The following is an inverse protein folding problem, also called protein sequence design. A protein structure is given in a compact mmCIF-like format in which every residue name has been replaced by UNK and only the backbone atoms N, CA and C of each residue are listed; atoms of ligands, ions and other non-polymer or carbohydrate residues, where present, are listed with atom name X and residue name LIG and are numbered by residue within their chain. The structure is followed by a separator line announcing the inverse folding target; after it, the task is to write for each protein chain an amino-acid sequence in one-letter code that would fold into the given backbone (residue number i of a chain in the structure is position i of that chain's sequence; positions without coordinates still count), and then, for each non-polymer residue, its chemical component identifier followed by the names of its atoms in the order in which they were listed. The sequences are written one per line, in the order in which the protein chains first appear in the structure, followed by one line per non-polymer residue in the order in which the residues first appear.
data_IF_424266752812
#
_entry.id   IF_424266752812
#
_cell.length_a   1.000
_cell.length_b   1.000
_cell.length_c   1.000
_cell.angle_alpha   90.00
_cell.angle_beta   90.00
_cell.angle_gamma   90.00
#
_symmetry.space_group_name_H-M   'P 1'
#
loop_
_entity.id
_entity.type
_entity.pdbx_description
1 polymer ?
#
# COMPACT_ATOMS: atom_id res chain seq x y z
N UNK A 1 -10.25 1.36 -9.51
CA UNK A 1 -9.64 0.76 -8.62
C UNK A 1 -9.94 -0.76 -8.48
N UNK A 2 -10.88 -1.22 -9.17
CA UNK A 2 -11.34 -2.89 -9.37
C UNK A 2 -10.39 -3.53 -9.74
N UNK A 3 -10.01 -3.36 -11.08
CA UNK A 3 -8.91 -3.97 -12.36
C UNK A 3 -7.56 -3.82 -11.00
N UNK A 4 -6.69 -2.90 -10.51
CA UNK A 4 -6.11 -3.28 -10.05
C UNK A 4 -5.99 -4.17 -8.62
N UNK A 5 -6.92 -3.91 -7.88
CA UNK A 5 -7.49 -4.98 -7.09
C UNK A 5 -7.63 -6.29 -7.24
N UNK A 6 -8.18 -6.39 -8.22
CA UNK A 6 -7.93 -8.28 -8.57
C UNK A 6 -6.74 -8.42 -8.92
N UNK A 7 -5.66 -7.79 -9.78
CA UNK A 7 -4.62 -8.06 -10.53
C UNK A 7 -3.88 -8.46 -9.11
N UNK A 8 -3.52 -7.73 -8.00
CA UNK A 8 -3.04 -8.05 -6.81
C UNK A 8 -3.24 -9.06 -6.08
N UNK A 9 -4.62 -9.97 -6.10
CA UNK A 9 -4.87 -11.20 -5.71
C UNK A 9 -4.38 -12.51 -6.69
N UNK A 10 -3.64 -11.93 -7.57
CA UNK A 10 -3.03 -13.19 -8.45
C UNK A 10 -2.68 -14.95 -8.04
N UNK A 11 -2.45 -15.14 -7.96
CA UNK A 11 -1.50 -16.61 -8.19
C UNK A 11 -0.10 -16.02 -8.66
N UNK A 12 0.00 -15.47 -9.70
CA UNK A 12 1.22 -14.98 -10.57
C UNK A 12 1.60 -13.67 -9.62
N UNK A 13 2.99 -14.37 -9.26
CA UNK A 13 4.14 -12.78 -8.87
C UNK A 13 3.52 -11.46 -10.31
N UNK A 14 4.28 -12.08 -11.20
CA UNK A 14 4.33 -10.91 -12.35
C UNK A 14 2.87 -10.11 -12.59
N UNK A 15 1.49 -10.90 -12.55
CA UNK A 15 0.36 -10.28 -12.65
C UNK A 15 0.13 -9.26 -10.69
N UNK A 16 0.73 -9.74 -9.73
CA UNK A 16 1.01 -9.29 -8.60
C UNK A 16 1.27 -7.60 -8.63
N UNK A 17 2.80 -7.92 -9.30
CA UNK A 17 3.58 -7.06 -9.67
C UNK A 17 2.77 -6.01 -10.47
N UNK A 18 2.60 -5.95 -11.39
CA UNK A 18 1.74 -5.01 -12.30
C UNK A 18 0.73 -4.29 -11.69
N UNK A 19 0.14 -5.30 -10.97
CA UNK A 19 -1.01 -4.84 -10.28
C UNK A 19 -0.84 -3.93 -9.35
N UNK A 20 0.30 -4.22 -8.24
CA UNK A 20 0.85 -2.70 -7.21
C UNK A 20 1.63 -1.61 -8.11
N UNK A 21 1.95 -1.92 -9.56
CA UNK A 21 2.40 -0.61 -9.94
C UNK A 21 1.31 0.38 -10.75
N UNK A 22 0.24 -0.79 -10.85
CA UNK A 22 -0.89 0.15 -11.52
C UNK A 22 -1.75 0.92 -10.25
N UNK A 23 -1.88 0.28 -8.96
CA UNK A 23 -2.60 0.84 -8.17
C UNK A 23 -1.76 2.05 -7.59
N UNK A 24 -0.30 1.88 -7.89
CA UNK A 24 0.44 3.50 -6.74
C UNK A 24 0.22 4.29 -7.96
N UNK A 25 0.27 4.08 -9.21
CA UNK A 25 0.24 4.86 -10.53
C UNK A 25 -1.43 5.76 -10.66
N UNK A 26 -2.39 4.48 -10.00
CA UNK A 26 -3.64 5.09 -10.08
C UNK A 26 -3.95 5.75 -8.56
N UNK A 27 -3.11 5.93 -7.63
CA UNK A 27 -3.09 6.59 -6.62
C UNK A 27 -2.65 8.15 -6.66
N UNK A 28 -1.32 8.22 -7.18
CA UNK A 28 -0.35 9.53 -7.58
C UNK A 28 -1.12 9.93 -8.87
N UNK A 29 -1.77 9.61 -9.37
CA UNK A 29 -2.90 10.86 -10.26
C UNK A 29 -4.30 10.82 -9.86
N UNK A 30 -4.53 10.04 -9.17
CA UNK A 30 -5.73 10.75 -8.32
C UNK A 30 -6.04 11.86 -8.02
N UNK A 31 -6.87 12.83 -8.40
CA UNK A 31 -7.03 14.18 -7.83
C UNK A 31 -8.54 14.54 -7.04
N UNK A 32 -9.16 13.29 -6.62
CA UNK A 32 -10.04 13.37 -5.53
C UNK A 32 -9.68 12.55 -4.31
N UNK A 33 -10.41 13.13 -3.10
CA UNK A 33 -10.12 11.79 -2.26
C UNK A 33 -10.81 10.80 -1.89
N UNK A 34 -10.54 9.99 -1.29
CA UNK A 34 -11.06 8.45 -1.38
C UNK A 34 -11.96 8.33 -0.53
N UNK A 35 -13.24 7.63 -1.13
CA UNK A 35 -14.50 7.30 0.17
C UNK A 35 -13.58 6.16 0.97
N UNK A 36 -14.32 6.33 2.22
CA UNK A 36 -13.86 5.38 3.44
C UNK A 36 -13.91 3.58 2.88
N UNK A 37 -14.57 3.25 2.52
CA UNK A 37 -15.06 1.87 1.80
C UNK A 37 -13.79 1.62 1.03
N UNK A 38 -13.54 2.69 -0.08
CA UNK A 38 -12.31 2.37 -0.78
C UNK A 38 -11.02 2.29 0.00
N UNK A 39 -10.83 3.09 0.86
CA UNK A 39 -9.62 3.12 1.31
C UNK A 39 -9.37 1.84 2.20
N UNK A 40 -10.78 1.08 2.98
CA UNK A 40 -10.99 0.01 3.79
C UNK A 40 -10.31 -1.22 2.57
N UNK A 41 -10.82 -1.35 1.63
CA UNK A 41 -10.56 -2.41 0.28
C UNK A 41 -9.05 -2.34 -0.18
N UNK A 42 -8.52 -1.15 -0.23
CA UNK A 42 -6.68 -0.73 -0.26
C UNK A 42 -5.94 -1.45 0.99
N UNK A 43 -6.75 -0.81 1.95
CA UNK A 43 -5.48 -1.18 3.30
C UNK A 43 -5.98 -2.89 3.50
N UNK A 44 -6.69 -3.38 2.97
CA UNK A 44 -7.10 -4.90 3.58
C UNK A 44 -5.97 -5.52 2.31
N UNK A 45 -5.96 -5.04 1.46
CA UNK A 45 -5.79 -5.83 0.15
C UNK A 45 -3.52 -5.81 0.23
N UNK A 46 -3.68 -4.28 0.75
CA UNK A 46 -2.23 -4.05 0.98
C UNK A 46 -1.68 -4.93 2.02
N UNK A 47 -2.30 -5.33 3.61
CA UNK A 47 -1.87 -6.17 4.30
C UNK A 47 -1.39 -7.28 4.12
N UNK A 48 -2.07 -7.56 3.24
CA UNK A 48 -1.37 -8.87 2.67
C UNK A 48 -0.17 -9.31 2.04
N UNK A 49 -0.52 -7.98 1.12
CA UNK A 49 0.85 -7.69 -0.29
C UNK A 49 2.10 -7.33 0.66
N UNK A 50 2.35 -6.67 1.81
CA UNK A 50 2.84 -6.53 2.48
C UNK A 50 3.67 -7.91 3.30
N UNK A 51 3.14 -9.03 2.85
CA UNK A 51 3.71 -10.36 3.60
C UNK A 51 4.27 -10.73 2.57
N UNK A 52 4.24 -10.70 1.51
CA UNK A 52 4.51 -11.27 0.05
C UNK A 52 5.94 -11.55 -0.32
N UNK A 53 6.30 -12.50 -1.03
CA UNK A 53 7.54 -12.85 -1.21
C UNK A 53 8.35 -12.35 -1.89
N UNK A 54 7.56 -11.52 -2.86
CA UNK A 54 8.34 -10.98 -3.83
C UNK A 54 8.73 -9.38 -2.80
N UNK A 55 9.43 -8.61 -2.98
CA UNK A 55 10.03 -7.75 -2.57
C UNK A 55 9.44 -6.17 -3.09
N UNK A 56 9.28 -6.42 -4.48
CA UNK A 56 8.61 -5.27 -5.37
C UNK A 56 7.16 -5.21 -5.08
N UNK A 57 6.36 -6.52 -5.04
CA UNK A 57 4.72 -6.38 -4.84
C UNK A 57 4.84 -5.79 -2.68
N UNK A 58 5.51 -5.74 -2.04
CA UNK A 58 5.75 -5.62 -1.15
C UNK A 58 6.12 -4.00 -0.89
N UNK A 59 6.74 -3.71 -1.49
CA UNK A 59 7.24 -2.21 -2.15
C UNK A 59 6.60 -1.50 -2.71
N UNK A 60 5.31 -1.95 -3.85
CA UNK A 60 4.16 -1.33 -4.29
C UNK A 60 3.36 -1.33 -3.16
N UNK A 61 3.13 -1.80 -2.82
CA UNK A 61 1.98 -1.50 -1.50
C UNK A 61 2.12 -0.67 -0.56
N UNK A 62 3.24 -0.47 -0.12
CA UNK A 62 3.85 0.51 0.85
C UNK A 62 3.97 1.92 0.17
N UNK A 63 4.39 2.11 -0.74
CA UNK A 63 4.26 3.12 -2.05
C UNK A 63 2.71 3.78 -2.37
N UNK A 64 1.59 2.47 -2.52
CA UNK A 64 0.05 3.04 -2.77
C UNK A 64 -0.46 3.37 -1.18
N UNK A 65 0.12 2.88 -0.27
CA UNK A 65 -0.55 3.30 1.23
C UNK A 65 -0.01 4.67 1.23
N UNK A 66 1.08 4.96 0.90
CA UNK A 66 1.69 6.48 1.34
C UNK A 66 1.36 7.75 -0.02
N UNK A 67 0.58 7.31 -0.66
CA UNK A 67 -0.31 7.95 -2.04
C UNK A 67 -1.42 7.93 -1.60
N UNK A 68 -2.49 7.12 -0.61
CA UNK A 68 -3.74 7.10 -0.23
C UNK A 68 -3.68 8.03 0.95
N UNK A 69 -2.53 7.61 2.30
CA UNK A 69 -2.45 8.80 2.68
C UNK A 69 -2.31 10.12 2.90
N UNK A 70 -1.79 10.81 1.50
CA UNK A 70 -2.06 11.76 1.32
C UNK A 70 -3.52 12.42 0.61
N UNK A 71 -4.45 11.66 0.04
CA UNK A 71 -5.31 11.55 -0.26
C UNK A 71 -6.37 11.16 0.38
N UNK A 72 -6.37 10.56 1.65
CA UNK A 72 -7.43 10.34 2.40
C UNK A 72 -7.14 9.94 3.82
N UNK A 73 -6.37 10.77 4.57
CA UNK A 73 -5.55 10.38 5.37
C UNK A 73 -6.90 10.27 6.62
N UNK A 74 -8.15 11.03 6.55
CA UNK A 74 -8.63 10.63 7.82
C UNK A 74 -9.27 9.06 8.14
N UNK A 75 -9.99 8.83 6.77
CA UNK A 75 -10.13 7.33 6.79
C UNK A 75 -9.23 6.38 6.90
N UNK A 76 -7.73 6.63 6.53
CA UNK A 76 -6.64 5.73 7.06
C UNK A 76 -6.66 5.96 8.46
N UNK A 77 -6.37 6.95 9.15
CA UNK A 77 -6.27 6.93 10.79
C UNK A 77 -6.98 5.82 11.33
N UNK A 78 -8.35 5.30 10.57
CA UNK A 78 -9.15 4.46 10.89
C UNK A 78 -8.69 3.07 11.39
N UNK A 79 -7.87 2.81 10.30
CA UNK A 79 -6.96 1.53 9.64
C UNK A 79 -5.40 1.34 11.16
N UNK A 80 -5.15 1.91 11.32
CA UNK A 80 -3.83 2.53 12.14
C UNK A 80 -3.44 1.06 13.19
N UNK A 81 -4.85 0.60 13.71
CA UNK A 81 -4.14 -0.33 14.70
C UNK A 81 -3.50 -1.65 13.86
N UNK A 82 -4.27 -1.64 13.15
CA UNK A 82 -3.56 -3.13 11.93
C UNK A 82 -2.17 -2.51 11.02
N UNK A 83 -2.49 -1.25 10.69
CA UNK A 83 -1.67 -0.53 9.47
C UNK A 83 -0.15 -0.86 9.71
N UNK A 84 -0.13 0.76 11.24
CA UNK A 84 1.15 0.54 11.70
C UNK A 84 2.13 -0.10 12.53
N UNK A 85 1.32 -1.60 12.91
CA UNK A 85 2.18 -2.31 13.31
C UNK A 85 2.87 -3.01 11.79
N UNK A 86 2.06 -3.50 11.01
CA UNK A 86 2.45 -3.94 9.71
C UNK A 86 3.84 -3.08 9.03
N UNK A 87 3.50 -2.36 9.03
CA UNK A 87 4.15 -0.68 8.02
C UNK A 87 5.68 -1.44 8.76
N UNK A 88 5.80 -0.77 10.79
CA UNK A 88 6.81 -0.96 11.23
C UNK A 88 7.86 -2.17 11.03
N UNK A 89 6.93 -3.56 11.06
CA UNK A 89 7.70 -5.14 10.76
C UNK A 89 8.31 -4.90 9.41
N UNK A 90 8.02 -4.14 8.03
CA UNK A 90 8.72 -3.91 7.12
C UNK A 90 9.59 -3.24 7.27
N UNK A 91 10.06 -1.99 8.19
CA UNK A 91 11.64 -1.26 8.82
C UNK A 91 12.67 -2.57 8.73
N UNK A 92 12.31 -3.74 9.30
CA UNK A 92 13.15 -4.86 9.10
C UNK A 92 13.52 -5.48 8.03
N UNK A 93 12.91 -5.30 6.56
CA UNK A 93 12.88 -5.99 5.72
C UNK A 93 14.32 -5.88 5.25
N UNK A 94 14.62 -7.84 4.84
CA UNK A 94 16.19 -7.53 3.97
C UNK A 94 16.30 -6.72 3.08
N UNK A 95 15.46 -5.94 2.18
CA UNK A 95 16.09 -5.54 0.62
C UNK A 95 15.49 -3.45 1.76
N UNK A 96 16.21 -3.15 1.15
CA UNK A 96 16.65 -1.67 1.46
C UNK A 96 15.32 -0.86 0.27
N UNK A 97 14.83 -1.06 -0.84
CA UNK A 97 13.68 -0.23 -1.31
C UNK A 97 12.12 -0.54 -0.57
N UNK A 98 12.33 -2.01 0.07
CA UNK A 98 10.71 -2.14 1.12
C UNK A 98 11.44 -1.06 2.79
N UNK A 99 12.55 -1.11 2.77
CA UNK A 99 12.51 -0.51 4.32
C UNK A 99 12.26 1.18 4.20
N UNK A 100 12.90 1.31 2.87
CA UNK A 100 13.18 3.14 2.50
C UNK A 100 10.90 3.21 2.20
N UNK A 101 10.73 2.45 1.60
CA UNK A 101 9.19 2.72 1.37
C UNK A 101 8.11 3.11 2.72
N UNK A 102 8.77 1.86 3.63
CA UNK A 102 7.96 2.14 4.86
C UNK A 102 8.28 3.11 5.56
N UNK A 103 9.78 3.56 5.83
CA UNK A 103 10.27 4.83 6.20
C UNK A 103 9.19 5.86 5.85
N UNK A 104 8.85 6.24 4.62
CA UNK A 104 8.61 7.02 3.59
C UNK A 104 6.62 7.09 4.34
N UNK A 105 6.10 6.02 3.96
CA UNK A 105 5.04 5.64 4.64
C UNK A 105 4.41 6.28 5.80
N UNK A 106 5.65 5.80 6.76
CA UNK A 106 5.37 6.06 8.51
C UNK A 106 5.57 8.13 8.28
N UNK A 107 6.45 8.16 7.90
CA UNK A 107 6.39 10.11 7.72
C UNK A 107 5.62 10.69 7.18
N UNK A 108 4.92 10.20 6.17
CA UNK A 108 3.40 10.73 5.75
C UNK A 108 2.30 10.15 6.38
N UNK A 109 2.37 9.62 7.52
CA UNK A 109 1.48 9.11 8.27
C UNK A 109 1.80 9.98 9.50
N UNK A 110 2.92 10.93 9.74
CA UNK A 110 3.00 11.57 10.78
C UNK A 110 2.65 13.63 10.17
N UNK A 111 2.86 13.64 8.81
CA UNK A 111 2.14 15.48 8.81
C UNK A 111 0.57 14.77 8.66
#
# INVERSE_FOLDING_TARGET
MEEPLEMVQSKDTKERMAGVERLHGYLENCRRSLSSAEVTSLVDCCLDLLKDSNFRVSQGALQSLASAAVLAGEHLKLHFNALVPAVVERLGDAKQPVRDAARRLLLTLME
#
